data_IF_513256181687
#
_entry.id   IF_513256181687
#
_cell.length_a   1.000
_cell.length_b   1.000
_cell.length_c   1.000
_cell.angle_alpha   90.00
_cell.angle_beta   90.00
_cell.angle_gamma   90.00
#
_symmetry.space_group_name_H-M   'P 1'
#
loop_
_entity.id
_entity.type
_entity.pdbx_description
1 polymer ?
#
# COMPACT_ATOMS: atom_id res chain seq x y z
N UNK A 1 52.59 15.83 8.08
CA UNK A 1 51.21 15.49 8.64
C UNK A 1 51.15 13.94 8.44
N UNK A 2 51.09 13.80 10.29
CA UNK A 2 50.34 12.37 10.46
C UNK A 2 49.20 11.81 9.69
N UNK A 3 49.52 10.33 9.23
CA UNK A 3 48.68 9.42 8.70
C UNK A 3 48.02 8.84 9.65
N UNK A 4 46.40 9.32 9.87
CA UNK A 4 45.48 8.20 10.51
C UNK A 4 45.30 6.86 10.16
N UNK A 5 46.03 6.00 9.98
CA UNK A 5 45.28 4.73 10.15
C UNK A 5 44.39 3.80 10.60
N UNK A 6 42.96 4.93 10.32
CA UNK A 6 41.36 4.18 10.80
C UNK A 6 41.26 2.27 10.46
N UNK A 7 41.97 1.60 11.83
CA UNK A 7 41.62 0.41 11.79
C UNK A 7 40.44 0.09 11.76
N UNK A 8 40.00 -0.60 10.89
CA UNK A 8 37.91 -1.40 11.25
C UNK A 8 38.16 -2.79 11.77
N UNK A 9 38.20 -2.78 13.02
CA UNK A 9 37.93 -3.67 13.98
C UNK A 9 36.60 -4.24 13.72
N UNK A 10 36.61 -5.71 12.77
CA UNK A 10 35.70 -6.70 12.42
C UNK A 10 35.23 -6.97 13.64
N UNK A 11 34.68 -6.76 14.95
CA UNK A 11 33.95 -7.52 15.85
C UNK A 11 32.97 -8.13 15.51
N UNK A 12 33.34 -9.86 15.85
CA UNK A 12 31.87 -10.67 15.72
C UNK A 12 30.86 -10.32 16.67
N UNK A 13 29.92 -9.63 16.16
CA UNK A 13 28.40 -9.18 16.98
C UNK A 13 28.02 -10.77 16.93
N UNK A 14 27.76 -10.92 18.49
CA UNK A 14 27.20 -11.66 19.00
C UNK A 14 25.66 -11.35 19.84
N UNK A 15 24.74 -12.07 19.62
CA UNK A 15 23.35 -11.61 20.21
C UNK A 15 23.48 -11.79 21.11
N UNK A 16 23.44 -11.02 22.20
CA UNK A 16 23.03 -11.32 23.73
C UNK A 16 22.19 -11.12 24.40
N UNK A 17 21.21 -10.32 24.09
CA UNK A 17 19.65 -10.52 24.85
C UNK A 17 18.70 -10.09 23.79
N UNK A 18 17.38 -10.87 23.45
CA UNK A 18 16.12 -10.66 22.47
C UNK A 18 15.29 -10.38 23.15
N UNK A 19 14.59 -9.04 23.25
CA UNK A 19 13.81 -8.24 24.12
C UNK A 19 12.59 -8.08 23.27
N UNK A 20 10.94 -7.75 24.11
CA UNK A 20 10.30 -7.87 22.85
C UNK A 20 10.22 -6.07 22.98
N UNK A 21 9.58 -6.24 21.31
CA UNK A 21 9.63 -5.00 20.67
C UNK A 21 8.31 -4.16 21.02
N UNK A 22 7.86 -3.29 21.09
CA UNK A 22 6.35 -2.71 21.43
C UNK A 22 5.72 -2.32 19.90
N UNK A 23 6.86 -1.87 18.56
CA UNK A 23 6.53 -1.88 17.90
C UNK A 23 5.81 -2.66 16.85
N UNK A 24 4.82 -2.17 15.86
CA UNK A 24 3.92 -3.20 14.67
C UNK A 24 4.98 -3.49 14.13
N UNK A 25 5.97 -4.80 13.74
CA UNK A 25 6.79 -5.25 12.68
C UNK A 25 5.42 -5.67 11.76
N UNK A 26 5.82 -5.96 10.05
CA UNK A 26 5.33 -6.33 9.16
C UNK A 26 5.71 -7.01 8.37
N UNK A 27 6.10 -7.97 7.90
CA UNK A 27 7.10 -8.88 7.62
C UNK A 27 6.28 -8.35 5.79
N UNK A 28 5.60 -7.21 5.71
CA UNK A 28 5.54 -7.01 4.18
C UNK A 28 6.21 -5.64 3.91
N UNK A 29 7.09 -5.22 4.37
CA UNK A 29 7.89 -3.93 4.36
C UNK A 29 7.91 -3.92 2.91
N UNK A 30 7.94 -4.16 1.91
CA UNK A 30 8.32 -3.98 0.57
C UNK A 30 7.18 -3.43 -0.31
N UNK A 31 6.04 -3.23 0.79
CA UNK A 31 4.57 -2.95 0.26
C UNK A 31 5.03 -0.91 0.26
N UNK A 32 5.53 -0.40 1.28
CA UNK A 32 6.09 0.73 1.89
C UNK A 32 6.92 1.56 0.01
N UNK A 33 7.75 0.61 0.35
CA UNK A 33 8.62 0.67 -1.64
C UNK A 33 7.69 0.93 -2.65
N UNK A 34 6.96 0.23 -2.50
CA UNK A 34 5.90 0.39 -3.71
C UNK A 34 5.06 1.37 -3.68
N UNK A 35 4.33 2.17 -2.69
CA UNK A 35 3.84 3.28 -2.14
C UNK A 35 4.21 4.80 -2.47
N UNK A 36 5.06 4.12 -1.88
CA UNK A 36 6.40 5.60 -2.07
C UNK A 36 6.48 5.53 -3.94
N UNK A 37 6.89 4.16 -4.18
CA UNK A 37 7.22 4.28 -5.84
C UNK A 37 5.31 4.84 -6.73
N UNK A 38 4.58 4.55 -6.36
CA UNK A 38 3.66 5.16 -7.23
C UNK A 38 2.64 6.26 -7.14
N UNK A 39 3.08 6.92 -5.77
CA UNK A 39 3.04 8.12 -5.36
C UNK A 39 4.08 9.11 -5.87
N UNK A 40 5.43 8.78 -6.23
CA UNK A 40 6.59 9.63 -6.28
C UNK A 40 6.14 9.55 -8.33
N UNK A 41 5.88 8.66 -8.78
CA UNK A 41 5.23 9.12 -10.22
C UNK A 41 3.65 9.69 -10.41
N UNK A 42 3.26 10.22 -9.37
CA UNK A 42 1.89 10.77 -9.35
C UNK A 42 0.41 10.05 -9.95
N UNK A 43 1.20 9.11 -9.86
CA UNK A 43 -0.65 8.18 -10.60
C UNK A 43 -1.70 8.22 -10.01
N UNK A 44 -1.62 8.70 -8.56
CA UNK A 44 -3.35 8.85 -7.71
C UNK A 44 -3.96 10.39 -8.28
N UNK A 45 -3.36 11.10 -8.20
CA UNK A 45 -4.00 12.05 -8.87
C UNK A 45 -4.56 12.12 -10.35
N UNK A 46 -3.79 11.30 -11.46
CA UNK A 46 -4.71 10.88 -12.81
C UNK A 46 -5.51 9.95 -11.83
N UNK A 47 -5.47 8.83 -11.91
CA UNK A 47 -6.78 7.79 -11.16
C UNK A 47 -8.27 8.69 -11.16
N UNK A 48 -7.56 9.71 -9.94
CA UNK A 48 -8.65 10.48 -9.52
C UNK A 48 -9.51 11.58 -10.51
N UNK A 49 -8.73 11.83 -11.29
CA UNK A 49 -9.25 12.79 -12.45
C UNK A 49 -10.10 11.94 -13.22
N UNK A 50 -9.42 10.39 -13.55
CA UNK A 50 -10.01 9.59 -14.56
C UNK A 50 -11.23 9.04 -14.06
N UNK A 51 -11.14 8.81 -12.45
CA UNK A 51 -12.49 7.41 -11.96
C UNK A 51 -12.89 8.44 -10.77
N UNK A 52 -12.79 9.46 -10.60
CA UNK A 52 -13.05 10.09 -9.59
C UNK A 52 -15.10 10.40 -9.27
N UNK A 53 -15.43 10.00 -11.01
CA UNK A 53 -16.53 10.35 -10.78
C UNK A 53 -17.10 9.30 -10.64
N UNK A 54 -16.58 8.28 -10.13
CA UNK A 54 -17.20 6.38 -9.72
C UNK A 54 -17.67 7.17 -8.37
N UNK A 55 -17.50 7.93 -7.18
CA UNK A 55 -17.64 8.20 -6.37
C UNK A 55 -19.02 8.87 -6.25
N UNK A 56 -20.02 7.98 -5.86
CA UNK A 56 -21.35 8.47 -5.96
C UNK A 56 -21.92 9.73 -4.32
N UNK A 57 -20.80 9.28 -3.50
CA UNK A 57 -21.16 9.84 -2.10
C UNK A 57 -19.79 10.11 -1.35
N UNK A 58 -19.43 11.63 -1.13
CA UNK A 58 -18.33 12.14 -0.97
C UNK A 58 -17.74 11.71 0.66
N UNK A 59 -18.48 10.79 1.35
CA UNK A 59 -18.18 10.30 2.40
C UNK A 59 -17.08 9.17 2.35
N UNK A 60 -17.28 8.34 1.33
CA UNK A 60 -16.02 7.57 0.72
C UNK A 60 -14.98 7.77 0.58
N UNK A 61 -13.76 7.01 0.77
CA UNK A 61 -12.52 6.77 0.94
C UNK A 61 -12.10 7.31 -1.12
N UNK A 62 -10.96 8.36 -0.73
CA UNK A 62 -10.63 9.12 -2.29
C UNK A 62 -10.61 7.09 -3.66
N UNK A 63 -10.63 7.44 -4.53
CA UNK A 63 -10.69 6.68 -5.59
C UNK A 63 -8.77 6.07 -5.63
N UNK A 64 -8.49 7.24 -6.04
CA UNK A 64 -6.95 7.24 -5.85
C UNK A 64 -6.50 5.65 -4.37
N UNK A 65 -7.27 6.21 -2.99
CA UNK A 65 -7.03 5.34 -1.99
C UNK A 65 -7.39 4.08 -2.19
N UNK A 66 -8.27 3.76 -2.67
CA UNK A 66 -8.80 2.68 -3.00
C UNK A 66 -8.50 1.80 -4.00
N UNK A 67 -7.76 2.80 -5.00
CA UNK A 67 -6.75 2.17 -5.83
C UNK A 67 -5.35 1.81 -5.28
N UNK A 68 -4.70 2.30 -4.42
CA UNK A 68 -3.66 1.99 -3.73
C UNK A 68 -3.76 0.33 -3.26
N UNK A 69 -4.64 0.59 -2.30
CA UNK A 69 -5.22 -0.32 -1.64
C UNK A 69 -5.40 -1.54 -2.12
N UNK A 70 -6.13 -1.82 -3.09
CA UNK A 70 -6.24 -2.35 -4.67
C UNK A 70 -5.22 -3.21 -4.87
N UNK A 71 -4.16 -2.14 -5.51
CA UNK A 71 -3.05 -2.39 -6.21
C UNK A 71 -1.85 -3.28 -4.61
N UNK A 72 -2.16 -2.68 -3.61
CA UNK A 72 -1.02 -3.28 -2.49
C UNK A 72 -1.44 -4.80 -1.95
N UNK A 73 -2.64 -4.82 -2.57
CA UNK A 73 -3.65 -6.02 -1.95
C UNK A 73 -3.11 -7.00 -3.17
N UNK A 74 -2.71 -6.55 -4.47
CA UNK A 74 -1.96 -7.39 -5.47
C UNK A 74 -1.15 -7.63 -5.60
N UNK A 75 0.02 -7.11 -5.03
CA UNK A 75 1.37 -7.12 -4.89
C UNK A 75 1.49 -7.69 -3.70
N UNK A 76 0.90 -8.07 -2.97
CA UNK A 76 0.75 -8.74 -1.45
C UNK A 76 0.65 -10.58 -1.75
N UNK A 77 -0.33 -10.80 -2.25
CA UNK A 77 -0.33 -11.52 -2.89
C UNK A 77 -1.07 -13.05 -1.76
N UNK A 78 -0.69 -12.77 -0.46
CA UNK A 78 -1.40 -13.08 0.31
C UNK A 78 -2.23 -13.97 0.36
N UNK A 79 -3.66 -13.84 -0.09
CA UNK A 79 -4.81 -13.79 -0.50
C UNK A 79 -5.31 -13.38 -1.69
N UNK A 80 -6.52 -14.35 -2.23
CA UNK A 80 -7.53 -13.48 -3.46
C UNK A 80 -8.16 -13.56 -3.01
N UNK A 81 -8.95 -13.86 -1.87
CA UNK A 81 -10.65 -13.52 -1.63
C UNK A 81 -10.52 -12.13 -0.99
N UNK A 82 -11.98 -11.57 -1.83
CA UNK A 82 -12.48 -10.79 -1.51
C UNK A 82 -12.54 -9.79 -0.06
N UNK A 83 -13.04 -11.35 0.94
CA UNK A 83 -13.44 -11.68 2.53
C UNK A 83 -12.12 -10.82 2.95
N UNK A 84 -10.82 -11.43 2.60
CA UNK A 84 -9.55 -11.00 3.26
C UNK A 84 -9.18 -9.54 3.33
N UNK A 85 -10.10 -8.68 2.34
CA UNK A 85 -9.81 -6.87 3.17
C UNK A 85 -10.75 -6.76 4.07
N UNK A 86 -11.56 -7.53 5.18
CA UNK A 86 -12.41 -7.10 6.48
C UNK A 86 -11.07 -7.87 7.63
N UNK A 87 -10.38 -8.86 7.01
CA UNK A 87 -9.21 -9.57 8.04
C UNK A 87 -7.79 -8.45 7.95
N UNK A 88 -7.85 -7.86 6.86
CA UNK A 88 -6.66 -6.84 6.61
C UNK A 88 -7.08 -5.63 7.34
N UNK A 89 -8.69 -5.00 7.57
CA UNK A 89 -9.22 -3.83 8.13
C UNK A 89 -8.57 -4.27 9.98
N UNK A 90 -8.39 -5.28 10.09
CA UNK A 90 -8.04 -5.28 11.38
C UNK A 90 -6.39 -5.22 11.86
N UNK A 91 -5.58 -5.55 10.49
CA UNK A 91 -4.12 -5.43 10.93
C UNK A 91 -3.60 -3.92 11.08
N UNK A 92 -3.37 -3.32 11.91
CA UNK A 92 -2.85 -2.33 11.80
C UNK A 92 -1.23 -2.21 11.27
N UNK A 93 -0.51 -3.36 10.97
CA UNK A 93 0.75 -2.95 10.77
C UNK A 93 0.62 -2.68 9.22
N UNK A 94 -0.13 -3.65 8.47
CA UNK A 94 -0.38 -3.56 7.17
C UNK A 94 -0.75 -2.23 6.96
N UNK A 95 -1.90 -1.74 7.55
CA UNK A 95 -2.57 -0.12 7.44
C UNK A 95 -1.34 0.82 7.19
N UNK A 96 -0.15 0.68 8.16
CA UNK A 96 0.72 1.36 8.61
C UNK A 96 1.59 1.15 7.34
N UNK A 97 2.52 0.49 6.91
CA UNK A 97 3.26 -0.25 5.43
C UNK A 97 2.79 0.16 4.12
N UNK A 98 1.13 0.00 4.47
CA UNK A 98 0.72 0.79 2.88
C UNK A 98 0.53 2.77 3.21
N UNK A 99 0.56 2.85 4.20
CA UNK A 99 0.13 4.48 4.53
C UNK A 99 -1.03 4.45 4.09
N UNK A 100 -1.92 3.92 4.78
CA UNK A 100 -3.16 4.39 4.93
C UNK A 100 -4.12 4.40 5.73
N UNK A 101 -4.88 5.48 6.05
CA UNK A 101 -5.44 5.92 7.21
C UNK A 101 -6.41 5.52 7.58
N UNK A 102 -7.37 4.86 6.89
CA UNK A 102 -8.66 3.92 6.61
C UNK A 102 -8.65 2.90 5.76
N UNK A 103 -8.83 1.53 6.21
CA UNK A 103 -8.68 0.36 5.41
C UNK A 103 -9.98 0.06 4.70
N UNK A 104 -10.07 -0.28 3.70
CA UNK A 104 -11.42 -0.34 3.03
C UNK A 104 -11.77 -2.19 3.12
N UNK A 105 -13.27 -2.23 3.36
CA UNK A 105 -13.89 -3.50 3.41
C UNK A 105 -14.22 -4.17 2.42
N UNK A 106 -14.36 -5.55 2.71
CA UNK A 106 -14.31 -6.29 1.31
C UNK A 106 -15.40 -5.91 0.41
N UNK A 107 -16.74 -4.95 1.03
CA UNK A 107 -17.88 -4.64 0.49
C UNK A 107 -17.85 -3.43 -0.20
N UNK A 108 -16.89 -2.36 0.37
CA UNK A 108 -16.04 -1.22 -0.04
C UNK A 108 -15.84 -1.56 -1.59
N UNK A 109 -14.73 -2.64 -1.54
CA UNK A 109 -14.33 -3.11 -2.63
C UNK A 109 -15.27 -3.74 -3.91
N UNK A 110 -16.06 -4.67 -3.59
CA UNK A 110 -17.13 -5.26 -4.01
C UNK A 110 -18.22 -4.10 -5.09
N UNK A 111 -18.17 -2.95 -4.12
CA UNK A 111 -19.24 -1.84 -4.87
C UNK A 111 -18.07 -1.07 -5.56
N UNK A 112 -16.87 -0.81 -5.43
CA UNK A 112 -16.03 -0.26 -6.44
C UNK A 112 -15.64 -0.72 -8.03
N UNK A 113 -15.20 -2.26 -7.99
CA UNK A 113 -15.25 -2.80 -8.96
C UNK A 113 -16.95 -2.69 -10.06
N UNK A 114 -18.10 -2.98 -9.20
CA UNK A 114 -19.31 -2.67 -9.63
C UNK A 114 -19.52 -1.54 -10.10
N UNK A 115 -18.68 -0.47 -10.01
CA UNK A 115 -19.12 0.96 -10.52
C UNK A 115 -18.82 0.49 -11.72
N UNK A 116 -17.69 0.06 -12.20
CA UNK A 116 -17.06 0.12 -13.73
C UNK A 116 -18.19 -0.35 -14.73
N UNK A 117 -18.33 0.52 -15.27
CA UNK A 117 -19.24 0.05 -16.77
C UNK A 117 -18.52 0.28 -17.91
N UNK A 118 -18.64 -0.39 -19.23
CA UNK A 118 -18.05 -0.81 -20.77
C UNK A 118 -17.68 1.26 -20.56
N UNK A 119 -18.06 2.11 -20.65
CA UNK A 119 -17.15 3.36 -20.98
C UNK A 119 -16.11 3.82 -19.90
N UNK A 120 -16.24 3.38 -18.90
CA UNK A 120 -15.68 3.70 -17.44
C UNK A 120 -14.05 2.84 -18.32
N UNK A 121 -14.10 0.77 -18.51
CA UNK A 121 -13.41 0.50 -19.14
C UNK A 121 -12.25 1.01 -20.14
N UNK A 122 -12.71 2.08 -20.86
CA UNK A 122 -11.93 2.42 -21.61
C UNK A 122 -10.93 3.47 -21.12
N UNK A 123 -11.48 4.07 -20.18
CA UNK A 123 -10.70 4.77 -19.16
C UNK A 123 -8.95 4.49 -18.54
N UNK A 124 -9.17 3.21 -18.68
CA UNK A 124 -7.84 2.52 -18.61
C UNK A 124 -7.13 2.38 -19.66
N UNK A 125 -7.22 2.27 -20.60
CA UNK A 125 -6.42 2.24 -22.14
C UNK A 125 -6.19 3.73 -21.85
N UNK A 126 -6.65 5.12 -21.40
CA UNK A 126 -5.65 6.41 -21.57
C UNK A 126 -4.92 6.25 -20.53
N UNK A 127 -5.50 5.72 -19.57
CA UNK A 127 -4.31 5.65 -18.04
C UNK A 127 -2.76 5.03 -18.52
N UNK A 128 -3.13 3.52 -19.39
CA UNK A 128 -1.48 2.65 -19.95
C UNK A 128 -0.88 3.40 -21.17
N UNK A 129 -1.56 4.43 -22.01
CA UNK A 129 -0.39 4.96 -22.76
C UNK A 129 -0.38 6.55 -22.37
#
# INVERSE_FOLDING_TARGET
MKKSTTEHICTKATIDVAQPTGETLSGRGGLSLFVRYLTGIGIFPHLERLFGSMRKICKGQPVGEIFKQVLCFFVDGTSRHLSYFDQLGEDMGYAQTIEAHQMISSHAVKRFFGAFWWPRIYLFRRLLQ
#
